data_IF_092254966140
#
_entry.id   IF_092254966140
#
_cell.length_a   1.000
_cell.length_b   1.000
_cell.length_c   1.000
_cell.angle_alpha   90.00
_cell.angle_beta   90.00
_cell.angle_gamma   90.00
#
_symmetry.space_group_name_H-M   'P 1'
#
loop_
_entity.id
_entity.type
_entity.pdbx_description
1 polymer ?
#
# COMPACT_ATOMS: atom_id res chain seq x y z
N UNK A 1 -14.11 -15.08 23.40
CA UNK A 1 -12.55 -14.58 22.47
C UNK A 1 -12.68 -15.21 20.81
N UNK A 2 -12.48 -13.69 20.23
CA UNK A 2 -12.34 -14.07 19.19
C UNK A 2 -10.99 -13.59 18.36
N UNK A 3 -10.12 -14.30 18.42
CA UNK A 3 -8.54 -13.93 18.12
C UNK A 3 -8.18 -12.91 17.19
N UNK A 4 -7.04 -12.29 17.89
CA UNK A 4 -6.59 -11.39 16.99
C UNK A 4 -5.42 -12.08 15.94
N UNK A 5 -6.57 -12.40 15.31
CA UNK A 5 -4.96 -12.87 13.85
C UNK A 5 -4.63 -11.84 13.38
N UNK A 6 -3.10 -11.54 14.11
CA UNK A 6 -2.35 -11.00 14.15
C UNK A 6 -1.72 -10.00 12.55
N UNK A 7 -1.64 -9.01 12.71
CA UNK A 7 -0.70 -8.64 11.37
C UNK A 7 0.56 -8.65 11.59
N UNK A 8 0.47 -10.12 11.22
CA UNK A 8 2.38 -10.48 11.11
C UNK A 8 3.83 -9.28 11.01
N UNK A 9 3.37 -8.66 9.75
CA UNK A 9 3.96 -7.23 9.20
C UNK A 9 3.98 -6.49 9.81
N UNK A 10 2.86 -6.10 11.02
CA UNK A 10 3.31 -4.71 11.58
C UNK A 10 2.93 -4.63 12.94
N UNK A 11 3.78 -5.77 13.52
CA UNK A 11 4.28 -5.91 14.94
C UNK A 11 3.71 -4.32 15.84
N UNK A 12 2.83 -4.67 16.98
CA UNK A 12 2.68 -3.65 17.75
C UNK A 12 2.52 -2.44 17.59
N UNK A 13 2.11 -1.79 16.12
CA UNK A 13 0.79 -1.19 15.66
C UNK A 13 -0.22 -1.37 16.24
N UNK A 14 -0.99 -0.07 16.84
CA UNK A 14 -2.04 -0.25 16.98
C UNK A 14 -2.76 -0.28 15.82
N UNK A 15 -4.08 -1.03 15.53
CA UNK A 15 -4.99 -1.16 14.35
C UNK A 15 -6.56 -1.00 15.03
N UNK A 16 -7.40 -0.52 14.16
CA UNK A 16 -8.88 -0.66 13.86
C UNK A 16 -9.56 -1.39 13.19
N UNK A 17 -9.93 -2.66 13.22
CA UNK A 17 -11.08 -2.88 12.32
C UNK A 17 -12.32 -2.08 11.62
N UNK A 18 -12.02 -2.64 10.22
CA UNK A 18 -13.51 -1.81 10.09
C UNK A 18 -14.25 -3.13 8.73
N UNK A 19 -15.35 -2.42 7.68
CA UNK A 19 -15.50 -3.28 7.04
C UNK A 19 -15.58 -2.23 6.07
N UNK A 20 -15.55 -2.78 4.43
CA UNK A 20 -15.95 -2.19 3.60
C UNK A 20 -17.56 -2.05 3.31
N UNK A 21 -17.82 -0.78 3.30
CA UNK A 21 -19.61 -0.42 3.05
C UNK A 21 -19.81 0.26 1.72
N UNK A 22 -18.92 0.71 0.82
CA UNK A 22 -18.60 1.20 -0.67
C UNK A 22 -18.19 0.88 -1.26
N UNK A 23 -17.85 0.36 -2.70
CA UNK A 23 -16.83 0.41 -3.17
C UNK A 23 -17.12 1.63 -4.66
N UNK A 24 -15.67 2.37 -4.69
CA UNK A 24 -15.92 2.76 -6.35
C UNK A 24 -15.08 2.69 -7.26
N UNK A 25 -14.60 1.70 -8.07
CA UNK A 25 -13.96 1.34 -8.84
C UNK A 25 -14.72 2.04 -10.05
N UNK A 26 -14.02 3.48 -9.93
CA UNK A 26 -14.87 4.25 -11.32
C UNK A 26 -13.57 4.48 -12.26
N UNK A 27 -13.73 4.52 -13.41
CA UNK A 27 -12.47 5.00 -14.63
C UNK A 27 -11.29 6.33 -14.14
N UNK A 28 -11.76 6.98 -13.00
CA UNK A 28 -10.80 8.00 -12.54
C UNK A 28 -10.44 8.06 -10.90
N UNK A 29 -10.81 7.38 -10.33
CA UNK A 29 -10.58 7.13 -8.91
C UNK A 29 -10.68 5.59 -8.38
N UNK A 30 -9.58 5.13 -7.73
CA UNK A 30 -9.51 3.55 -7.03
C UNK A 30 -9.62 3.91 -5.41
N UNK A 31 -11.02 4.44 -5.39
CA UNK A 31 -11.23 4.13 -3.66
C UNK A 31 -12.43 3.13 -3.19
N UNK A 32 -12.01 3.03 -1.83
CA UNK A 32 -13.28 2.43 -1.27
C UNK A 32 -13.34 3.41 0.06
N UNK A 33 -14.64 3.16 0.72
CA UNK A 33 -15.57 3.46 1.85
C UNK A 33 -15.34 2.68 2.89
N UNK A 34 -14.97 2.82 4.52
CA UNK A 34 -15.14 2.15 5.30
C UNK A 34 -15.93 2.32 6.37
N UNK A 35 -16.49 2.23 7.26
CA UNK A 35 -17.85 1.75 8.74
C UNK A 35 -16.42 2.31 9.94
N UNK A 36 -15.43 3.16 9.71
CA UNK A 36 -14.35 3.72 10.47
C UNK A 36 -14.05 4.86 10.31
N UNK A 37 -14.39 6.10 11.14
CA UNK A 37 -13.55 7.14 10.88
C UNK A 37 -13.30 8.23 12.31
N UNK A 38 -13.10 9.00 12.46
CA UNK A 38 -12.57 10.13 13.42
C UNK A 38 -12.78 9.44 14.75
N UNK A 39 -14.01 9.34 14.96
CA UNK A 39 -14.37 8.94 16.41
C UNK A 39 -13.65 7.14 17.07
N UNK A 40 -13.07 6.88 15.66
CA UNK A 40 -12.61 5.37 15.69
C UNK A 40 -11.01 5.33 16.00
N UNK A 41 -10.54 6.91 15.73
CA UNK A 41 -9.01 7.36 15.94
C UNK A 41 -8.46 7.68 14.47
N UNK A 42 -9.48 6.93 13.59
CA UNK A 42 -8.82 7.10 12.10
C UNK A 42 -8.38 8.56 11.39
N UNK A 43 -7.29 8.85 10.62
CA UNK A 43 -7.11 9.84 10.37
C UNK A 43 -6.66 10.00 9.30
N UNK A 44 -6.23 11.05 8.11
CA UNK A 44 -6.12 11.17 6.77
C UNK A 44 -4.21 10.40 7.09
N UNK A 45 -4.17 10.33 6.08
CA UNK A 45 -2.69 9.69 5.52
C UNK A 45 -2.29 8.25 6.61
N UNK A 46 -3.18 7.22 7.29
CA UNK A 46 -2.76 6.57 7.82
C UNK A 46 -3.10 5.20 7.24
N UNK A 47 -2.31 4.26 6.84
CA UNK A 47 -1.54 2.80 6.10
C UNK A 47 -3.08 1.93 6.46
N UNK A 48 -3.67 1.69 5.44
CA UNK A 48 -5.04 0.58 5.63
C UNK A 48 -4.23 -1.47 4.98
N UNK A 49 -4.36 -1.99 5.46
CA UNK A 49 -3.60 -3.67 4.91
C UNK A 49 -4.93 -4.32 5.62
N UNK A 50 -4.77 -5.76 4.99
CA UNK A 50 -5.12 -6.47 4.59
C UNK A 50 -4.75 -7.46 5.73
N UNK A 51 -5.07 -9.16 6.11
CA UNK A 51 -4.11 -10.23 6.08
C UNK A 51 -2.49 -10.14 5.10
N UNK A 52 -2.94 -9.66 4.02
CA UNK A 52 -1.78 -10.05 3.53
C UNK A 52 -1.06 -9.13 2.64
N UNK A 53 -1.50 -7.61 3.02
CA UNK A 53 -0.41 -6.76 2.52
C UNK A 53 -1.18 -5.33 2.16
N UNK A 54 -0.73 -4.33 1.89
CA UNK A 54 -1.37 -3.18 1.57
C UNK A 54 -2.42 -2.82 0.74
N UNK A 55 -3.67 -2.22 1.05
CA UNK A 55 -4.79 -1.62 0.34
C UNK A 55 -4.36 -0.36 0.37
N UNK A 56 -4.42 0.73 0.88
CA UNK A 56 -3.82 1.85 0.23
C UNK A 56 -3.67 3.02 1.54
N UNK A 57 -4.20 3.94 1.73
CA UNK A 57 -4.35 5.14 2.91
C UNK A 57 -5.84 5.81 3.13
N UNK A 58 -6.06 6.20 4.04
CA UNK A 58 -7.00 7.14 4.33
C UNK A 58 -6.85 8.59 3.58
N UNK A 59 -7.42 8.64 2.56
CA UNK A 59 -7.57 10.13 1.88
C UNK A 59 -8.32 10.92 2.09
N UNK A 60 -9.70 10.71 2.81
CA UNK A 60 -11.03 11.49 3.80
C UNK A 60 -11.49 10.58 5.03
N UNK A 61 -11.63 11.53 5.76
CA UNK A 61 -12.05 11.09 6.81
C UNK A 61 -13.21 11.79 7.44
N UNK A 62 -14.44 11.41 7.67
CA UNK A 62 -16.07 11.97 8.87
C UNK A 62 -15.77 11.32 10.23
N UNK A 63 -16.73 11.53 10.80
CA UNK A 63 -17.13 10.88 11.83
C UNK A 63 -17.25 9.80 12.32
N UNK A 64 -17.53 8.75 10.88
CA UNK A 64 -18.15 7.50 11.45
C UNK A 64 -18.23 6.50 10.07
N UNK A 65 -17.01 7.58 9.32
CA UNK A 65 -16.50 7.10 7.91
C UNK A 65 -15.66 7.11 7.37
N UNK A 66 -15.06 6.39 6.50
CA UNK A 66 -13.69 7.45 5.84
C UNK A 66 -13.53 6.68 4.22
N UNK A 67 -12.83 7.49 3.78
CA UNK A 67 -12.30 6.62 2.42
C UNK A 67 -10.85 6.56 2.20
N UNK A 68 -10.57 5.42 1.64
CA UNK A 68 -9.64 4.91 0.97
C UNK A 68 -9.00 5.40 -0.19
N UNK A 69 -8.16 5.54 -0.34
CA UNK A 69 -7.26 5.66 -2.02
C UNK A 69 -6.59 4.17 -1.70
N UNK A 70 -6.83 3.59 -2.96
CA UNK A 70 -6.61 2.14 -2.66
C UNK A 70 -4.74 2.45 -3.77
N UNK A 71 -4.29 1.46 -3.60
CA UNK A 71 -2.10 1.29 -3.82
C UNK A 71 -2.39 1.53 -5.53
N UNK A 72 -3.01 0.90 -6.26
CA UNK A 72 -3.80 0.87 -7.58
C UNK A 72 -4.37 2.75 -7.66
N UNK A 73 -4.45 3.41 -7.18
CA UNK A 73 -4.73 4.59 -7.80
C UNK A 73 -3.74 5.64 -8.24
N UNK A 74 -4.15 5.88 -9.25
CA UNK A 74 -2.75 6.94 -10.42
C UNK A 74 -2.64 7.63 -9.25
N UNK A 75 -2.96 8.42 -8.43
CA UNK A 75 -1.90 9.37 -7.22
C UNK A 75 -1.46 8.70 -6.11
N UNK A 76 -1.85 7.71 -6.03
CA UNK A 76 -1.33 6.67 -5.54
C UNK A 76 0.38 6.26 -5.33
N UNK A 77 1.38 6.97 -5.26
CA UNK A 77 2.98 6.80 -5.03
C UNK A 77 3.04 5.98 -3.40
N UNK A 78 3.94 5.06 -3.38
CA UNK A 78 4.75 4.37 -2.42
C UNK A 78 5.82 4.13 -2.39
N UNK A 79 6.49 4.69 -1.72
CA UNK A 79 7.74 4.50 -0.88
C UNK A 79 8.13 2.85 -0.67
N UNK A 80 8.63 1.77 -1.81
CA UNK A 80 9.06 0.73 -1.35
C UNK A 80 10.91 0.30 -1.56
N UNK A 81 10.61 -1.02 -1.42
CA UNK A 81 11.88 -1.56 -1.36
C UNK A 81 11.63 -2.87 -1.74
N UNK A 82 12.82 -3.52 -2.50
CA UNK A 82 12.96 -4.96 -3.22
C UNK A 82 13.72 -5.80 -1.88
N UNK A 83 12.58 -6.77 -1.70
CA UNK A 83 12.83 -7.64 -0.46
C UNK A 83 14.53 -8.04 -0.35
N UNK A 84 14.69 -8.63 -1.58
CA UNK A 84 16.13 -9.84 -2.02
C UNK A 84 17.06 -8.24 -1.70
N UNK A 85 17.50 -7.19 -2.53
CA UNK A 85 17.79 -6.41 -2.50
C UNK A 85 18.25 -5.29 -2.21
N UNK A 86 17.38 -4.82 -0.94
CA UNK A 86 17.24 -4.04 -0.39
C UNK A 86 17.07 -2.66 -1.35
N UNK A 87 16.81 -2.89 -2.71
CA UNK A 87 16.79 -1.28 -3.08
C UNK A 87 15.62 -0.69 -3.05
N UNK A 88 15.55 0.46 -3.32
CA UNK A 88 14.83 1.75 -2.82
C UNK A 88 14.34 1.96 -3.94
N UNK A 89 13.13 1.90 -4.55
CA UNK A 89 12.04 2.57 -5.36
C UNK A 89 10.97 3.15 -4.82
N UNK A 90 10.07 3.48 -6.60
CA UNK A 90 8.78 4.14 -5.98
C UNK A 90 7.76 3.49 -6.62
N UNK A 91 6.43 2.93 -6.14
CA UNK A 91 5.59 2.00 -7.05
C UNK A 91 4.26 2.98 -6.73
N UNK A 92 3.97 3.27 -8.04
CA UNK A 92 2.91 4.00 -8.61
C UNK A 92 1.29 3.34 -9.04
N UNK A 93 0.50 3.55 -8.65
CA UNK A 93 -1.00 2.90 -9.58
C UNK A 93 -1.11 3.38 -10.75
N UNK A 94 -1.84 2.65 -11.50
CA UNK A 94 -2.55 2.72 -12.60
C UNK A 94 -3.53 2.90 -13.22
N UNK A 95 -3.67 3.70 -13.88
CA UNK A 95 -5.64 3.22 -13.83
C UNK A 95 -5.75 2.16 -15.33
N UNK A 96 -7.10 1.67 -14.96
CA UNK A 96 -7.69 0.13 -15.57
C UNK A 96 -6.75 -0.39 -15.52
N UNK A 97 -5.55 -0.48 -14.57
CA UNK A 97 -4.28 -1.88 -14.86
C UNK A 97 -4.42 -2.34 -13.20
N UNK A 98 -4.59 -3.41 -13.03
CA UNK A 98 -4.24 -4.31 -11.26
C UNK A 98 -2.98 -4.40 -11.72
N UNK A 99 -2.12 -3.90 -11.94
CA UNK A 99 -0.60 -3.84 -11.65
C UNK A 99 -0.06 -2.48 -11.62
N UNK A 100 0.84 -1.96 -10.36
CA UNK A 100 1.58 -1.17 -10.00
C UNK A 100 3.11 -1.04 -10.79
N UNK A 101 3.35 0.68 -11.25
CA UNK A 101 4.72 0.80 -12.50
C UNK A 101 5.54 1.20 -11.00
N UNK A 102 6.74 0.34 -11.28
CA UNK A 102 7.69 0.60 -9.93
C UNK A 102 9.02 1.06 -10.83
N UNK A 103 9.28 2.53 -10.50
CA UNK A 103 10.11 3.63 -10.86
C UNK A 103 11.63 3.69 -10.00
N UNK A 104 12.71 4.46 -10.51
CA UNK A 104 13.45 4.63 -9.88
C UNK A 104 14.56 3.48 -9.54
N UNK A 105 14.92 2.45 -10.78
CA UNK A 105 15.11 0.99 -9.97
C UNK A 105 16.54 1.55 -11.08
N UNK A 106 17.66 1.53 -10.60
CA UNK A 106 19.14 1.87 -11.24
C UNK A 106 19.07 0.25 -12.31
N UNK A 107 19.61 0.66 -13.85
CA UNK A 107 19.65 -0.49 -15.34
C UNK A 107 20.86 -1.50 -14.34
N UNK A 108 21.54 -1.39 -13.56
CA UNK A 108 22.23 -2.87 -12.91
C UNK A 108 21.74 -3.15 -11.68
N UNK A 109 20.59 -3.09 -11.21
CA UNK A 109 20.03 -3.39 -10.11
C UNK A 109 19.75 -5.16 -10.50
N UNK A 110 19.63 -5.79 -9.79
CA UNK A 110 19.51 -7.47 -9.64
C UNK A 110 17.71 -7.70 -9.39
N UNK A 111 16.91 -7.52 -10.53
CA UNK A 111 15.81 -7.41 -9.91
C UNK A 111 15.08 -9.26 -10.70
N UNK A 112 14.63 -9.65 -9.82
CA UNK A 112 13.93 -10.89 -10.40
C UNK A 112 12.13 -11.13 -10.07
N UNK A 113 12.00 -11.73 -11.63
CA UNK A 113 10.24 -11.90 -11.12
C UNK A 113 10.08 -12.77 -10.57
N UNK A 114 8.42 -12.48 -9.67
CA UNK A 114 8.06 -12.90 -8.70
C UNK A 114 8.87 -12.45 -7.10
N UNK A 115 9.88 -11.50 -6.74
CA UNK A 115 10.06 -11.15 -5.85
C UNK A 115 9.27 -10.37 -5.14
N UNK A 116 9.43 -10.04 -3.55
CA UNK A 116 8.23 -9.35 -3.00
C UNK A 116 8.81 -7.90 -2.90
N UNK A 117 7.94 -7.27 -3.03
CA UNK A 117 7.94 -5.12 -2.51
C UNK A 117 7.48 -5.51 -1.51
N UNK A 118 7.79 -4.70 -0.28
CA UNK A 118 7.42 -4.34 0.87
C UNK A 118 7.93 -2.26 0.51
N UNK A 119 7.18 -1.65 1.89
CA UNK A 119 7.34 -0.50 1.94
C UNK A 119 8.11 -0.24 2.56
N UNK A 120 9.20 0.74 2.44
CA UNK A 120 10.44 1.15 2.20
C UNK A 120 10.30 1.62 4.12
N UNK A 121 9.59 2.51 4.34
CA UNK A 121 10.00 3.39 5.64
C UNK A 121 10.99 4.23 6.48
N UNK A 122 11.11 4.98 4.69
CA UNK A 122 12.03 6.19 4.83
C UNK A 122 11.30 6.84 6.30
N UNK A 123 12.34 8.39 5.93
CA UNK A 123 12.35 9.31 6.78
C UNK A 123 10.64 9.96 6.33
N UNK A 124 9.63 10.33 6.89
CA UNK A 124 8.51 10.85 6.45
C UNK A 124 7.47 10.03 5.52
N UNK A 125 7.91 8.58 5.56
CA UNK A 125 7.36 7.51 5.09
C UNK A 125 5.90 7.40 5.08
N UNK A 126 5.02 7.56 4.37
CA UNK A 126 3.17 7.49 4.78
C UNK A 126 3.17 6.42 5.01
N UNK A 127 3.97 4.99 5.35
CA UNK A 127 3.88 4.14 5.62
C UNK A 127 4.48 3.65 6.17
N UNK A 128 4.67 2.46 7.55
CA UNK A 128 5.45 2.22 8.51
C UNK A 128 6.58 1.22 7.47
N UNK A 129 7.62 0.66 8.02
CA UNK A 129 8.79 -0.47 7.07
C UNK A 129 8.26 -1.73 7.03
N UNK A 130 8.41 -2.53 5.93
CA UNK A 130 8.26 -3.79 5.74
C UNK A 130 7.11 -4.18 5.81
N UNK A 131 5.81 -3.40 5.18
CA UNK A 131 4.37 -3.94 4.89
C UNK A 131 4.55 -4.40 3.30
N UNK A 132 4.15 -5.58 3.40
CA UNK A 132 3.91 -5.95 2.33
C UNK A 132 3.00 -5.32 0.83
N UNK A 133 3.37 -5.21 -0.13
CA UNK A 133 2.92 -4.50 -1.56
C UNK A 133 2.45 -5.17 -2.71
N UNK A 134 3.38 -6.00 -2.96
CA UNK A 134 3.39 -6.79 -4.66
C UNK A 134 4.59 -7.61 -4.07
N UNK A 135 4.51 -8.41 -5.85
CA UNK A 135 5.76 -9.08 -6.43
C UNK A 135 5.80 -8.81 -7.39
N UNK A 136 6.96 -8.73 -8.33
CA UNK A 136 7.48 -8.10 -9.70
C UNK A 136 6.39 -9.36 -10.38
N UNK A 137 5.99 -8.55 -11.40
CA UNK A 137 5.67 -8.95 -12.55
C UNK A 137 5.86 -9.42 -13.84
N UNK A 138 6.78 -8.21 -14.46
CA UNK A 138 7.46 -8.30 -15.34
C UNK A 138 8.63 -7.03 -15.13
N UNK A 139 9.71 -7.57 -15.70
CA UNK A 139 10.75 -6.52 -15.72
C UNK A 139 11.27 -5.82 -17.48
N UNK A 140 10.95 -4.53 -17.63
CA UNK A 140 11.19 -3.75 -18.86
C UNK A 140 12.68 -3.08 -18.81
N UNK A 141 13.65 -3.33 -19.30
CA UNK A 141 14.78 -3.07 -19.85
C UNK A 141 14.95 -2.83 -20.74
N UNK A 142 14.16 -1.04 -21.16
CA UNK A 142 14.86 -0.27 -22.61
C UNK A 142 16.31 0.19 -22.50
N UNK A 143 16.93 -0.01 -23.56
CA UNK A 143 18.63 0.23 -23.53
C UNK A 143 18.15 1.88 -23.91
N UNK A 144 17.54 2.39 -24.19
CA UNK A 144 17.59 3.98 -24.45
C UNK A 144 17.13 4.35 -22.70
N UNK A 145 16.71 4.38 -21.56
CA UNK A 145 16.06 4.58 -20.02
C UNK A 145 17.04 4.73 -19.75
N UNK A 146 17.39 5.63 -19.11
CA UNK A 146 18.60 5.88 -17.49
C UNK A 146 17.56 5.03 -16.11
N UNK A 147 16.55 4.55 -16.33
CA UNK A 147 16.52 3.41 -15.02
C UNK A 147 15.53 1.96 -16.06
N UNK A 148 15.60 1.33 -15.07
CA UNK A 148 14.58 0.17 -15.58
C UNK A 148 13.21 0.09 -15.39
N UNK A 149 11.91 0.07 -15.91
CA UNK A 149 10.60 0.27 -15.62
C UNK A 149 10.60 -1.41 -15.17
N UNK A 150 9.73 -1.70 -13.72
CA UNK A 150 9.09 -3.07 -13.51
C UNK A 150 7.44 -2.84 -12.89
N UNK A 151 6.80 -3.85 -13.77
CA UNK A 151 5.63 -3.96 -13.31
C UNK A 151 5.29 -4.94 -12.03
N UNK A 152 4.82 -4.23 -11.38
CA UNK A 152 4.06 -5.44 -9.66
C UNK A 152 2.46 -5.42 -9.62
N UNK A 153 2.17 -6.74 -9.37
CA UNK A 153 1.22 -6.93 -9.25
C UNK A 153 1.13 -6.89 -7.62
N UNK A 154 0.24 -6.17 -7.36
CA UNK A 154 -0.36 -5.93 -5.49
C UNK A 154 -0.40 -7.90 -5.01
N UNK A 155 -0.08 -7.54 -4.06
CA UNK A 155 -0.63 -8.89 -2.91
C UNK A 155 -1.77 -9.46 -2.22
N UNK A 156 -3.02 -7.92 -2.37
CA UNK A 156 -3.90 -7.97 -1.71
C UNK A 156 -4.98 -7.94 -3.33
N UNK A 157 -6.04 -8.79 -3.47
CA UNK A 157 -6.79 -8.61 -4.57
C UNK A 157 -7.85 -7.26 -4.16
N UNK A 158 -7.67 -6.32 -4.43
CA UNK A 158 -8.04 -5.28 -4.14
C UNK A 158 -9.79 -4.91 -4.79
N UNK A 159 -10.22 -5.76 -5.52
CA UNK A 159 -11.27 -5.97 -6.41
C UNK A 159 -12.68 -6.98 -5.47
N UNK A 160 -11.92 -6.95 -3.93
CA UNK A 160 -12.91 -8.40 -3.62
C UNK A 160 -12.26 -7.73 -2.07
N UNK A 161 -12.67 -6.67 -1.64
CA UNK A 161 -12.39 -6.02 -0.17
C UNK A 161 -13.82 -6.33 0.89
N UNK A 162 -13.78 -6.79 1.61
CA UNK A 162 -14.63 -6.75 2.83
C UNK A 162 -14.50 -6.42 3.91
N UNK A 163 -13.65 -6.67 4.55
CA UNK A 163 -12.64 -6.35 5.70
C UNK A 163 -11.32 -5.36 5.93
N UNK A 164 -11.26 -4.57 6.34
CA UNK A 164 -10.10 -3.80 6.13
C UNK A 164 -9.14 -3.49 7.67
N UNK A 165 -8.07 -3.50 8.00
CA UNK A 165 -7.22 -2.88 9.12
C UNK A 165 -6.68 -1.34 8.84
N UNK A 166 -7.22 -0.71 9.53
CA UNK A 166 -6.43 0.84 9.35
C UNK A 166 -5.29 0.80 10.76
N UNK A 167 -4.05 0.97 10.13
CA UNK A 167 -2.82 1.14 11.00
C UNK A 167 -3.19 2.26 11.53
N UNK A 168 -3.41 2.94 13.05
CA UNK A 168 -3.49 4.16 13.25
C UNK A 168 -1.54 4.51 13.97
N UNK A 169 -1.39 4.90 12.69
CA UNK A 169 0.43 5.52 12.59
C UNK A 169 0.31 6.33 11.62
N UNK A 170 0.67 7.74 12.30
CA UNK A 170 0.97 9.22 11.48
C UNK A 170 2.48 9.64 11.38
N UNK A 171 2.95 9.41 9.90
CA UNK A 171 4.57 9.45 9.11
C UNK A 171 4.97 10.08 10.32
N UNK A 172 5.21 10.89 11.23
CA UNK A 172 6.04 11.23 11.93
C UNK A 172 5.58 10.40 13.39
N UNK A 173 7.37 10.39 14.04
CA UNK A 173 7.07 9.73 15.15
C UNK A 173 6.30 9.63 16.27
N UNK A 174 6.04 7.74 16.24
CA UNK A 174 5.61 7.31 17.90
C UNK A 174 6.63 7.50 18.77
N UNK A 175 7.16 8.95 19.01
CA UNK A 175 7.64 9.34 20.14
C UNK A 175 7.18 9.50 21.34
N UNK A 176 7.66 8.89 21.88
CA UNK A 176 7.31 8.74 23.41
C UNK A 176 6.17 7.86 24.04
#
# INVERSE_FOLDING_TARGET
>A
MRENQGLTFAPGIPSVAAEVVAASPGNFEDTIAINRGTKDGVSIGMPVVSGEGVIGRISGVARSRSTIRLITDPDSGIGVRFSLTNTFAVAQGRSGSNLMRVDFVAPDTTVKKGELIVTSGLQNAAYPSGLPVGKVASIDRSVANLDQTIYATPLVDLRRIEFVRVLLWTGTGSAG
#
